data_IF_151332306631
#
_entry.id   IF_151332306631
#
_cell.length_a   1.000
_cell.length_b   1.000
_cell.length_c   1.000
_cell.angle_alpha   90.00
_cell.angle_beta   90.00
_cell.angle_gamma   90.00
#
_symmetry.space_group_name_H-M   'P 1'
#
loop_
_entity.id
_entity.type
_entity.pdbx_description
1 polymer ?
#
# COMPACT_ATOMS: atom_id res chain seq x y z
N UNK A 1 9.02 18.95 1.33
CA UNK A 1 8.58 18.56 2.80
C UNK A 1 7.56 18.09 3.57
N UNK A 2 7.34 17.32 3.45
CA UNK A 2 6.24 16.79 4.43
C UNK A 2 5.89 17.51 5.65
N UNK A 3 4.69 17.32 6.43
CA UNK A 3 4.36 18.67 7.47
C UNK A 3 4.53 17.83 8.65
N UNK A 4 4.83 17.08 8.57
CA UNK A 4 5.18 15.88 9.50
C UNK A 4 6.30 15.32 9.68
N UNK A 5 7.90 15.41 9.57
CA UNK A 5 9.04 14.73 9.72
C UNK A 5 9.31 13.70 10.67
N UNK A 6 8.92 12.35 9.93
CA UNK A 6 9.11 11.07 11.32
C UNK A 6 10.38 10.54 10.75
N UNK A 7 11.09 10.61 11.14
CA UNK A 7 12.74 9.92 11.14
C UNK A 7 12.27 8.30 11.08
N UNK A 8 13.13 7.75 10.29
CA UNK A 8 13.26 6.39 9.64
C UNK A 8 11.58 5.65 10.21
N UNK A 9 10.55 6.24 9.99
CA UNK A 9 9.10 5.69 9.89
C UNK A 9 8.63 5.11 8.60
N UNK A 10 8.25 3.88 8.58
CA UNK A 10 7.57 3.39 7.58
C UNK A 10 5.81 4.43 7.33
N UNK A 11 5.77 5.02 6.37
CA UNK A 11 4.32 5.12 5.70
C UNK A 11 3.61 4.17 5.08
N UNK A 12 2.33 3.74 5.49
CA UNK A 12 1.74 3.07 4.68
C UNK A 12 -0.06 3.19 4.30
N UNK A 13 -0.06 3.29 3.46
CA UNK A 13 -1.86 3.52 2.20
C UNK A 13 -2.56 2.84 3.34
N UNK A 14 -3.64 3.09 4.05
CA UNK A 14 -4.45 1.83 4.76
C UNK A 14 -5.98 2.35 4.08
N UNK A 15 -5.93 3.18 3.02
CA UNK A 15 -7.45 3.35 2.50
C UNK A 15 -7.90 2.13 1.46
N UNK A 16 -8.92 2.10 0.90
CA UNK A 16 -9.38 1.37 0.09
C UNK A 16 -8.54 0.35 -1.16
N UNK A 17 -7.81 -0.11 -0.96
CA UNK A 17 -6.82 -0.84 -1.70
C UNK A 17 -6.95 -2.38 -2.02
N UNK A 18 -7.07 -2.80 -3.58
CA UNK A 18 -7.11 -3.92 -4.22
C UNK A 18 -6.17 -4.24 -5.03
N UNK A 19 -6.00 -5.35 -5.57
CA UNK A 19 -5.29 -5.86 -6.32
C UNK A 19 -5.13 -4.77 -7.96
N UNK A 20 -6.42 -4.15 -8.34
CA UNK A 20 -7.19 -2.82 -9.45
C UNK A 20 -5.89 -1.69 -9.37
N UNK A 21 -5.72 -1.08 -8.02
CA UNK A 21 -5.29 -0.18 -7.36
C UNK A 21 -4.06 0.35 -7.01
N UNK A 22 -3.48 -1.18 -6.25
CA UNK A 22 -2.41 -0.78 -5.72
C UNK A 22 -1.35 0.22 -6.27
N UNK A 23 -0.98 -0.23 -7.16
CA UNK A 23 -0.02 0.40 -8.41
C UNK A 23 -0.05 1.93 -8.16
N UNK A 24 -1.18 2.55 -7.93
CA UNK A 24 -1.67 3.69 -7.52
C UNK A 24 -1.03 4.62 -6.77
N UNK A 25 -0.85 3.82 -5.41
CA UNK A 25 -0.66 4.35 -4.51
C UNK A 25 1.07 4.14 -4.13
N UNK A 26 1.65 2.92 -4.52
CA UNK A 26 2.77 2.46 -3.88
C UNK A 26 3.89 2.97 -4.87
N UNK A 27 3.39 3.61 -5.80
CA UNK A 27 4.46 4.71 -6.94
C UNK A 27 4.82 6.15 -6.18
N UNK A 28 3.83 6.75 -5.17
CA UNK A 28 4.21 8.07 -4.37
C UNK A 28 5.52 7.42 -3.55
N UNK A 29 6.68 8.22 -4.12
CA UNK A 29 7.57 7.96 -2.79
C UNK A 29 7.69 8.56 -1.50
N UNK A 30 6.22 8.62 -1.07
CA UNK A 30 6.13 9.03 0.32
C UNK A 30 5.64 8.21 1.08
N UNK A 31 5.11 6.83 0.35
CA UNK A 31 4.26 5.38 0.65
C UNK A 31 5.31 4.25 0.51
N UNK A 32 5.69 3.90 1.80
CA UNK A 32 6.51 2.80 1.90
C UNK A 32 5.78 1.37 1.65
N UNK A 33 4.36 1.23 1.31
CA UNK A 33 3.73 0.33 1.15
C UNK A 33 2.30 0.69 1.72
N UNK A 34 1.40 -0.52 1.61
CA UNK A 34 -0.52 -0.57 1.99
C UNK A 34 -0.73 -1.55 3.18
N UNK A 35 -1.65 -1.07 3.71
CA UNK A 35 -2.40 -2.06 4.82
C UNK A 35 -3.64 -1.82 4.31
N UNK A 36 -3.28 -3.58 3.44
CA UNK A 36 -4.86 -4.09 3.37
C UNK A 36 -6.21 -4.91 4.13
N UNK A 37 -7.44 -4.12 4.05
CA UNK A 37 -8.26 -4.38 4.86
C UNK A 37 -9.30 -5.70 3.94
N UNK A 38 -10.30 -5.17 4.09
CA UNK A 38 -11.17 -6.14 3.17
C UNK A 38 -10.93 -7.60 1.92
N UNK A 39 -9.90 -6.92 1.20
CA UNK A 39 -9.16 -7.37 0.17
C UNK A 39 -8.40 -8.52 0.62
N UNK A 40 -7.54 -8.80 1.58
CA UNK A 40 -7.29 -9.62 2.73
C UNK A 40 -7.71 -10.59 2.94
N UNK A 41 -8.90 -10.90 2.98
CA UNK A 41 -9.94 -11.93 2.93
C UNK A 41 -9.94 -13.20 1.65
N UNK A 42 -9.35 -12.58 0.30
CA UNK A 42 -9.48 -12.97 -0.61
C UNK A 42 -7.89 -13.17 -1.06
N UNK A 43 -7.64 -14.79 -1.13
CA UNK A 43 -5.84 -15.04 -1.41
C UNK A 43 -5.95 -14.22 -2.73
N UNK A 44 -6.88 -14.57 -3.66
CA UNK A 44 -6.23 -14.37 -5.03
C UNK A 44 -5.91 -12.43 -5.20
N UNK A 45 -7.01 -11.97 -4.70
CA UNK A 45 -6.43 -10.41 -4.53
C UNK A 45 -5.07 -10.02 -3.36
N UNK A 46 -4.44 -11.14 -2.18
CA UNK A 46 -3.50 -11.25 -1.41
C UNK A 46 -2.17 -10.95 -2.62
N UNK A 47 -2.32 -12.33 -3.71
CA UNK A 47 -1.31 -12.36 -4.25
C UNK A 47 -1.26 -11.75 -5.62
N UNK A 48 -2.36 -10.65 -5.96
CA UNK A 48 -2.42 -9.73 -6.70
C UNK A 48 -1.43 -8.59 -7.00
N UNK A 49 -1.95 -8.33 -5.34
CA UNK A 49 -1.60 -6.94 -4.47
C UNK A 49 0.20 -7.16 -4.59
N UNK A 50 0.56 -8.40 -4.12
CA UNK A 50 2.07 -8.72 -4.00
C UNK A 50 2.75 -8.20 -4.87
N UNK A 51 2.40 -9.22 -6.09
CA UNK A 51 2.78 -9.02 -7.08
C UNK A 51 3.04 -7.75 -7.95
N UNK A 52 2.17 -6.85 -7.77
CA UNK A 52 1.83 -5.72 -8.40
C UNK A 52 3.08 -4.39 -7.04
N UNK A 53 2.97 -4.47 -6.31
CA UNK A 53 3.94 -4.01 -5.14
C UNK A 53 5.66 -4.38 -4.99
N UNK A 54 5.71 -5.69 -5.43
CA UNK A 54 7.21 -6.32 -6.01
C UNK A 54 7.13 -6.37 -7.04
#
# INVERSE_FOLDING_TARGET
DTKYKIQNTKVIYGGSVDGKNVADFVKYRDVDGVLVGSASLKLKEVVEIIKKVG
#
